data_IF_647885889629
#
_entry.id   IF_647885889629
#
_cell.length_a   1.000
_cell.length_b   1.000
_cell.length_c   1.000
_cell.angle_alpha   90.00
_cell.angle_beta   90.00
_cell.angle_gamma   90.00
#
_symmetry.space_group_name_H-M   'P 1'
#
loop_
_entity.id
_entity.type
_entity.pdbx_description
1 polymer ?
#
# COMPACT_ATOMS: atom_id res chain seq x y z
N UNK A 1 0.88 -2.28 -16.29
CA UNK A 1 -0.23 -1.57 -15.21
C UNK A 1 -1.02 -2.85 -14.56
N UNK A 2 -0.78 -3.04 -13.33
CA UNK A 2 -1.61 -3.70 -12.73
C UNK A 2 -2.46 -2.71 -11.43
N UNK A 3 -3.54 -3.22 -10.66
CA UNK A 3 -4.27 -2.56 -9.41
C UNK A 3 -3.55 -3.26 -8.62
N UNK A 4 -3.32 -2.45 -7.31
CA UNK A 4 -2.61 -3.57 -6.26
C UNK A 4 -3.54 -2.82 -4.91
N UNK A 5 -4.33 -4.04 -4.05
CA UNK A 5 -4.71 -3.66 -3.52
C UNK A 5 -3.52 -4.07 -1.86
N UNK A 6 -3.02 -2.87 -1.21
CA UNK A 6 -2.19 -3.08 -0.18
C UNK A 6 -2.71 -3.39 1.40
N UNK A 7 -3.47 -3.95 1.94
CA UNK A 7 -3.99 -4.23 3.21
C UNK A 7 -2.67 -4.05 4.27
N UNK A 8 -2.42 -3.43 5.35
CA UNK A 8 -1.64 -3.19 6.08
C UNK A 8 -1.79 -3.25 7.69
N UNK A 9 -1.98 -4.71 8.82
CA UNK A 9 -2.06 -5.08 9.35
C UNK A 9 -1.00 -4.85 11.15
N UNK A 10 -0.85 -4.54 11.92
CA UNK A 10 0.06 -5.18 12.91
C UNK A 10 1.06 -6.08 12.19
N UNK A 11 2.46 -5.71 12.19
CA UNK A 11 3.38 -6.16 12.01
C UNK A 11 2.82 -7.29 10.77
N UNK A 12 1.99 -7.52 9.85
CA UNK A 12 1.60 -8.11 8.44
C UNK A 12 1.18 -7.28 7.01
N UNK A 13 1.91 -7.49 6.22
CA UNK A 13 0.90 -7.17 5.37
C UNK A 13 0.69 -8.09 3.97
N UNK A 14 -0.83 -7.35 3.26
CA UNK A 14 -1.53 -8.79 2.04
C UNK A 14 -1.57 -7.40 1.00
N UNK A 15 -0.99 -7.97 -0.28
CA UNK A 15 -0.68 -7.61 -1.53
C UNK A 15 -1.49 -8.60 -2.71
N UNK A 16 -2.69 -8.03 -2.67
CA UNK A 16 -3.46 -8.65 -4.07
C UNK A 16 -3.12 -7.83 -5.48
N UNK A 17 -3.04 -8.68 -6.34
CA UNK A 17 -3.18 -8.14 -7.84
C UNK A 17 -4.69 -8.08 -7.98
N UNK A 18 -5.29 -7.31 -8.57
CA UNK A 18 -6.80 -6.91 -8.90
C UNK A 18 -6.93 -7.17 -9.93
N UNK A 19 -5.76 -7.03 -10.91
CA UNK A 19 -6.12 -7.99 -12.56
C UNK A 19 -6.48 -8.96 -12.31
N UNK A 20 -5.25 -9.76 -12.10
CA UNK A 20 -5.19 -11.48 -11.75
C UNK A 20 -5.24 -12.28 -10.76
N UNK A 21 -6.22 -11.66 -9.37
CA UNK A 21 -6.37 -12.17 -8.20
C UNK A 21 -5.36 -12.67 -7.29
N UNK A 22 -4.29 -12.86 -7.89
CA UNK A 22 -3.09 -13.33 -6.78
C UNK A 22 -2.75 -12.34 -5.97
N UNK A 23 -3.05 -13.21 -4.55
CA UNK A 23 -3.07 -12.52 -3.34
C UNK A 23 -1.63 -13.33 -2.53
N UNK A 24 -0.81 -12.53 -2.04
CA UNK A 24 0.45 -12.90 -0.95
C UNK A 24 0.00 -12.14 0.26
N UNK A 25 1.02 -12.83 1.32
CA UNK A 25 0.65 -12.32 2.43
C UNK A 25 2.18 -12.38 3.40
N UNK A 26 2.76 -11.61 3.71
CA UNK A 26 4.21 -11.38 4.32
C UNK A 26 4.13 -11.01 6.44
N UNK A 27 4.49 -11.58 6.85
CA UNK A 27 4.68 -10.85 8.53
C UNK A 27 6.12 -10.55 9.04
N UNK A 28 6.40 -9.39 9.25
CA UNK A 28 7.67 -9.01 10.03
C UNK A 28 7.30 -8.14 10.94
N UNK A 29 8.42 -7.39 11.45
CA UNK A 29 8.02 -6.42 12.89
C UNK A 29 8.68 -5.19 12.53
N UNK A 30 7.88 -4.42 12.09
CA UNK A 30 7.44 -3.11 11.54
C UNK A 30 6.52 -2.18 11.95
N UNK A 31 5.65 -2.60 13.37
CA UNK A 31 4.76 -2.07 13.87
C UNK A 31 5.18 -1.39 15.43
N UNK A 32 4.76 -1.08 16.08
CA UNK A 32 4.90 -0.18 17.26
C UNK A 32 3.48 -0.64 17.42
N UNK A 33 3.95 -0.13 19.38
CA UNK A 33 2.19 0.15 20.21
C UNK A 33 1.75 1.34 19.71
N UNK A 34 2.52 2.25 18.87
CA UNK A 34 1.83 3.08 18.64
C UNK A 34 1.30 3.95 17.33
N UNK A 35 2.40 2.85 16.69
CA UNK A 35 2.47 3.42 14.66
C UNK A 35 2.03 1.81 14.15
N UNK A 36 1.41 2.13 13.02
CA UNK A 36 1.28 1.11 12.14
C UNK A 36 2.33 0.81 11.30
N UNK A 37 3.08 1.52 11.16
CA UNK A 37 4.71 1.59 10.42
C UNK A 37 5.72 2.32 11.85
N UNK A 38 5.86 1.61 12.64
CA UNK A 38 7.27 2.31 13.39
C UNK A 38 8.96 1.90 12.70
N UNK A 39 8.62 0.80 12.31
CA UNK A 39 10.20 0.73 11.60
C UNK A 39 9.85 0.40 10.31
N UNK A 40 10.31 1.78 10.01
CA UNK A 40 10.07 1.60 7.99
C UNK A 40 11.10 0.82 7.48
N UNK A 41 12.18 0.39 7.51
CA UNK A 41 13.04 -0.06 5.84
C UNK A 41 12.73 -1.69 7.01
N UNK A 42 12.09 -2.05 7.84
CA UNK A 42 11.96 -3.41 7.98
C UNK A 42 10.16 -3.53 6.60
N UNK A 43 9.69 -2.61 7.19
CA UNK A 43 8.01 -2.85 6.16
C UNK A 43 8.73 -2.61 4.70
N UNK A 44 9.66 -1.46 4.40
CA UNK A 44 9.92 -1.30 2.78
C UNK A 44 10.09 -2.50 2.44
N UNK A 45 11.53 -3.50 2.78
CA UNK A 45 12.30 -4.69 2.96
C UNK A 45 10.38 -5.75 2.98
N UNK A 46 9.93 -5.92 3.29
CA UNK A 46 8.86 -6.64 3.68
C UNK A 46 7.86 -6.36 2.40
N UNK A 47 7.27 -5.06 2.16
CA UNK A 47 6.22 -4.78 0.49
C UNK A 47 7.52 -5.33 -0.42
N UNK A 48 8.41 -5.06 -0.47
CA UNK A 48 9.23 -5.32 -1.51
C UNK A 48 9.34 -6.72 -1.91
N UNK A 49 9.63 -7.47 -1.02
CA UNK A 49 9.80 -9.01 -0.86
C UNK A 49 8.68 -9.86 -1.39
N UNK A 50 7.21 -9.20 -1.03
CA UNK A 50 5.95 -9.43 -1.40
C UNK A 50 6.16 -9.13 -3.27
N UNK A 51 6.37 -7.82 -3.84
CA UNK A 51 6.20 -7.67 -5.09
C UNK A 51 7.50 -8.63 -5.64
N UNK A 52 8.50 -9.21 -5.29
CA UNK A 52 9.29 -9.87 -5.82
C UNK A 52 8.90 -10.95 -6.04
N UNK A 53 7.95 -11.62 -4.83
CA UNK A 53 6.73 -13.58 -5.13
C UNK A 53 6.23 -13.03 -5.95
N UNK A 54 5.49 -11.71 -6.16
CA UNK A 54 4.28 -11.93 -7.27
C UNK A 54 5.21 -11.92 -8.31
N UNK A 55 6.35 -11.18 -8.38
CA UNK A 55 7.67 -11.57 -9.97
C UNK A 55 7.43 -10.38 -10.65
N UNK A 56 6.79 -9.48 -10.02
CA UNK A 56 7.17 -8.22 -10.65
C UNK A 56 8.63 -7.34 -10.44
N UNK A 57 9.42 -7.53 -10.46
CA UNK A 57 10.45 -7.53 -10.42
C UNK A 57 12.27 -8.29 -10.56
N UNK A 58 11.10 -9.09 -11.64
CA UNK A 58 12.00 -10.16 -12.19
C UNK A 58 12.59 -10.01 -13.87
N UNK A 59 13.28 -9.54 -14.43
CA UNK A 59 14.08 -9.65 -15.44
C UNK A 59 13.72 -8.61 -16.43
N UNK A 60 13.68 -8.97 -17.95
CA UNK A 60 13.44 -7.73 -18.47
C UNK A 60 11.99 -6.65 -18.42
N UNK A 61 11.54 -7.20 -17.75
CA UNK A 61 9.98 -6.44 -17.68
C UNK A 61 10.12 -5.48 -16.68
N UNK A 62 10.91 -5.24 -15.88
CA UNK A 62 11.82 -4.13 -15.69
C UNK A 62 11.38 -2.80 -16.20
N UNK A 63 12.31 -3.19 -17.32
CA UNK A 63 12.41 -1.62 -18.30
C UNK A 63 11.31 -1.53 -18.70
N UNK A 64 10.31 -2.02 -19.30
CA UNK A 64 9.02 -1.93 -19.62
C UNK A 64 7.55 -1.78 -18.55
N UNK A 65 7.92 -2.01 -17.60
CA UNK A 65 7.18 -1.88 -15.93
C UNK A 65 6.56 -1.23 -16.37
N UNK A 66 5.33 -0.50 -16.49
CA UNK A 66 4.20 0.34 -16.62
C UNK A 66 3.83 0.95 -15.23
N UNK A 67 3.91 1.89 -14.53
CA UNK A 67 3.81 2.44 -13.34
C UNK A 67 2.50 1.98 -12.81
N UNK A 68 2.17 1.28 -11.84
CA UNK A 68 1.19 0.76 -11.02
C UNK A 68 0.10 1.52 -10.52
N UNK A 69 -0.84 1.44 -10.40
CA UNK A 69 -1.33 2.19 -8.96
C UNK A 69 -2.27 1.10 -7.88
N UNK A 70 -1.84 1.99 -6.91
CA UNK A 70 -1.86 1.24 -4.98
C UNK A 70 -2.99 1.66 -4.22
N UNK A 71 -3.80 1.12 -4.08
CA UNK A 71 -4.55 1.56 -2.82
C UNK A 71 -4.15 0.25 -1.51
N UNK A 72 -4.01 1.58 -0.70
CA UNK A 72 -3.60 1.62 0.42
C UNK A 72 -4.44 1.31 1.67
N UNK A 73 -4.38 0.46 2.56
CA UNK A 73 -5.34 0.14 3.44
C UNK A 73 -4.97 0.02 4.67
N UNK A 74 -4.42 0.50 6.03
CA UNK A 74 -3.95 0.42 7.24
C UNK A 74 -5.57 -0.03 7.73
N UNK A 75 -5.77 -1.13 8.41
CA UNK A 75 -6.69 -1.46 9.44
C UNK A 75 -6.11 -1.61 10.88
N UNK A 76 -5.11 -1.43 11.12
CA UNK A 76 -5.44 -1.20 12.55
C UNK A 76 -4.63 0.34 13.28
N UNK A 77 -4.58 0.80 14.29
CA UNK A 77 -3.57 1.79 14.70
C UNK A 77 -3.83 2.90 13.81
N UNK A 78 -5.25 3.26 13.73
CA UNK A 78 -6.02 4.35 12.97
C UNK A 78 -7.06 4.88 13.50
N UNK A 79 -7.37 4.55 14.80
CA UNK A 79 -8.23 5.22 15.90
C UNK A 79 -8.14 6.86 15.57
N UNK A 80 -8.98 7.66 15.20
CA UNK A 80 -9.24 8.83 15.20
C UNK A 80 -8.66 9.16 13.80
N UNK A 81 -8.56 8.47 12.65
CA UNK A 81 -7.63 8.58 11.45
C UNK A 81 -6.18 8.73 11.44
N UNK A 82 -5.79 8.78 10.48
CA UNK A 82 -4.16 8.67 10.14
C UNK A 82 -3.97 10.47 10.63
N UNK A 83 -3.29 11.04 11.10
CA UNK A 83 -1.85 11.88 11.06
C UNK A 83 -1.40 12.16 9.67
N UNK A 84 -0.79 13.16 9.48
CA UNK A 84 -0.32 13.64 8.22
C UNK A 84 1.49 13.12 8.15
N UNK A 85 1.83 12.83 9.44
CA UNK A 85 3.17 11.72 9.36
C UNK A 85 2.72 9.93 8.99
N UNK A 86 1.77 9.77 9.53
CA UNK A 86 1.36 8.10 9.57
C UNK A 86 0.83 8.18 8.04
N UNK A 87 0.01 9.13 7.25
CA UNK A 87 0.03 9.28 6.27
C UNK A 87 0.75 9.41 5.23
N UNK A 88 2.18 10.38 5.57
CA UNK A 88 3.30 10.06 4.99
C UNK A 88 4.35 9.23 4.45
N UNK A 89 4.25 8.35 5.55
CA UNK A 89 5.04 6.91 6.32
C UNK A 89 4.61 5.92 5.14
N UNK A 90 3.35 6.00 5.49
CA UNK A 90 2.48 5.10 4.33
C UNK A 90 2.72 4.88 2.70
N UNK A 91 2.65 6.49 2.52
CA UNK A 91 3.04 6.45 0.95
C UNK A 91 4.28 6.75 0.85
N UNK A 92 5.72 6.68 1.76
CA UNK A 92 6.95 6.40 1.61
C UNK A 92 7.50 5.06 1.39
N UNK A 93 6.82 4.37 2.54
CA UNK A 93 7.04 2.89 2.13
C UNK A 93 6.66 2.29 0.82
N UNK A 94 5.46 2.42 0.59
CA UNK A 94 4.69 1.99 -1.12
C UNK A 94 5.71 2.51 -2.02
N UNK A 95 5.88 3.86 -2.09
CA UNK A 95 6.73 4.30 -3.03
C UNK A 95 7.90 3.23 -3.50
N UNK A 96 8.99 3.30 -1.67
CA UNK A 96 10.04 2.61 -1.51
C UNK A 96 9.86 0.96 -1.73
N UNK A 97 8.87 0.27 -1.46
CA UNK A 97 8.74 -1.06 -1.43
C UNK A 97 8.53 -1.29 -3.48
N UNK A 98 7.66 -0.63 -4.06
CA UNK A 98 7.50 -0.77 -5.67
C UNK A 98 8.86 0.19 -6.17
N UNK A 99 9.53 0.54 -5.87
CA UNK A 99 11.02 0.89 -6.65
C UNK A 99 10.65 1.91 -7.19
N UNK A 100 9.66 3.15 -6.82
CA UNK A 100 9.27 3.98 -7.57
C UNK A 100 8.55 4.36 -8.96
N UNK A 101 7.89 2.68 -9.19
CA UNK A 101 7.02 2.59 -10.35
C UNK A 101 5.87 2.57 -10.07
N UNK A 102 4.76 3.53 -9.28
CA UNK A 102 3.86 3.80 -9.10
C UNK A 102 3.21 5.07 -10.06
N UNK A 103 2.02 4.76 -10.41
CA UNK A 103 1.95 6.38 -11.22
C UNK A 103 0.62 6.51 -10.35
N UNK A 104 -0.11 6.10 -9.51
CA UNK A 104 -1.27 6.59 -8.11
C UNK A 104 -0.97 5.93 -6.88
N UNK A 105 -1.12 6.44 -5.81
CA UNK A 105 -1.52 6.01 -4.47
C UNK A 105 -2.83 6.64 -4.18
N UNK A 106 -3.70 5.91 -3.57
CA UNK A 106 -4.65 6.23 -2.65
C UNK A 106 -4.54 5.63 -1.12
N UNK A 107 -4.87 6.26 0.06
CA UNK A 107 -5.19 5.80 1.44
C UNK A 107 -6.36 5.32 0.96
N UNK A 108 -7.06 4.26 1.92
CA UNK A 108 -8.45 4.30 1.93
C UNK A 108 -8.39 3.76 3.87
N UNK A 109 -9.01 4.40 4.63
CA UNK A 109 -9.08 4.15 5.87
C UNK A 109 -10.52 3.70 6.81
N UNK A 110 -11.15 2.91 5.72
CA UNK A 110 -12.56 2.50 6.09
C UNK A 110 -11.90 1.10 7.61
N UNK A 111 -12.46 0.75 8.03
CA UNK A 111 -12.73 -0.03 9.22
C UNK A 111 -12.60 -1.87 8.40
N UNK A 112 -13.45 -2.03 7.52
CA UNK A 112 -14.17 -3.37 6.84
C UNK A 112 -12.88 -3.12 5.67
N UNK A 113 -12.67 -4.73 5.05
CA UNK A 113 -12.05 -4.87 3.75
C UNK A 113 -13.36 -4.56 2.41
N UNK A 114 -12.78 -3.89 1.51
CA UNK A 114 -13.27 -3.43 0.60
C UNK A 114 -13.31 -4.68 -0.62
N UNK A 115 -14.31 -5.24 -1.07
CA UNK A 115 -14.65 -6.02 -2.31
C UNK A 115 -13.59 -5.43 -3.32
N UNK A 116 -13.24 -6.48 -4.27
CA UNK A 116 -12.55 -6.02 -5.68
C UNK A 116 -12.92 -4.97 -6.61
N UNK A 117 -14.54 -4.78 -6.84
CA UNK A 117 -15.12 -3.91 -7.39
C UNK A 117 -14.82 -2.26 -6.43
N UNK A 118 -15.08 -2.45 -5.38
CA UNK A 118 -14.88 -1.21 -4.34
C UNK A 118 -13.17 -0.82 -4.57
N UNK A 119 -12.43 -1.90 -4.36
CA UNK A 119 -11.20 -1.21 -4.31
C UNK A 119 -11.03 -0.76 -5.45
N UNK A 120 -11.47 -1.07 -6.54
CA UNK A 120 -10.91 -0.83 -8.04
C UNK A 120 -11.79 0.71 -8.02
N UNK A 121 -13.05 1.02 -7.71
CA UNK A 121 -13.76 2.40 -7.31
C UNK A 121 -13.02 3.59 -6.48
N UNK A 122 -12.15 2.86 -5.69
CA UNK A 122 -11.19 3.91 -5.03
C UNK A 122 -10.15 4.92 -5.75
N UNK A 123 -9.39 3.70 -6.33
CA UNK A 123 -8.61 3.73 -7.68
C UNK A 123 -8.69 4.52 -8.63
N UNK A 124 -10.24 4.99 -8.89
CA UNK A 124 -11.07 5.62 -9.61
C UNK A 124 -10.90 6.91 -9.12
N UNK A 125 -11.61 6.92 -8.50
CA UNK A 125 -11.28 8.48 -7.63
C UNK A 125 -10.26 9.79 -7.96
N UNK A 126 -10.72 10.96 -8.42
CA UNK A 126 -9.45 11.55 -8.51
C UNK A 126 -8.86 12.18 -6.76
N UNK A 127 -8.08 12.24 -7.49
CA UNK A 127 -7.15 12.43 -5.89
C UNK A 127 -6.91 14.22 -5.38
N UNK A 128 -7.91 14.53 -4.49
CA UNK A 128 -8.19 15.81 -3.84
C UNK A 128 -6.89 16.46 -4.04
N UNK A 129 -7.04 17.88 -4.91
CA UNK A 129 -5.43 18.39 -4.99
C UNK A 129 -5.22 19.22 -3.61
N UNK A 130 -6.32 19.27 -2.72
CA UNK A 130 -6.01 19.52 -1.39
C UNK A 130 -6.51 19.23 -0.55
N UNK A 131 -5.50 18.20 0.40
CA UNK A 131 -6.19 17.62 1.66
C UNK A 131 -6.74 18.32 2.22
N UNK A 132 -7.95 18.33 3.37
CA UNK A 132 -8.37 18.62 4.17
C UNK A 132 -7.21 19.22 5.05
N UNK A 133 -7.70 20.76 5.49
CA UNK A 133 -6.47 20.96 6.43
C UNK A 133 -7.02 20.70 8.04
N UNK A 134 -6.05 19.86 8.54
CA UNK A 134 -6.31 19.22 9.74
C UNK A 134 -6.45 20.56 10.43
N UNK A 135 -7.85 21.33 10.82
CA UNK A 135 -8.01 22.34 11.68
C UNK A 135 -7.74 22.33 13.68
#
# INVERSE_FOLDING_TARGET
MADFYLKIKTNRMTLKNLNNQKELEIEGDFSTTRLLIGEFYNAEFQLRTLLHQHGFLKGIKRLFERKHRVLIHPLNQSEGGLCSVEERILHEVAHGGFGGFIKKMVIHQGKRLLSDGEAKAELNKPIPKNPPRAG
#
